data_IF_310540938876
#
_entry.id   IF_310540938876
#
_cell.length_a   1.000
_cell.length_b   1.000
_cell.length_c   1.000
_cell.angle_alpha   90.00
_cell.angle_beta   90.00
_cell.angle_gamma   90.00
#
_symmetry.space_group_name_H-M   'P 1'
#
loop_
_entity.id
_entity.type
_entity.pdbx_description
1 polymer ?
#
# COMPACT_ATOMS: atom_id res chain seq x y z
N UNK A 1 5.43 -9.51 -15.81
CA UNK A 1 6.37 -10.49 -14.89
C UNK A 1 5.92 -10.87 -14.23
N UNK A 2 6.23 -12.25 -13.57
CA UNK A 2 5.66 -13.20 -12.53
C UNK A 2 6.48 -13.47 -11.82
N UNK A 3 6.25 -13.81 -10.34
CA UNK A 3 6.82 -14.23 -9.45
C UNK A 3 6.04 -15.37 -8.38
N UNK A 4 6.60 -16.32 -7.99
CA UNK A 4 5.80 -17.40 -7.30
C UNK A 4 6.57 -17.94 -6.10
N UNK A 5 5.22 -17.38 -4.83
CA UNK A 5 5.63 -17.89 -3.16
C UNK A 5 4.90 -18.35 -2.34
N UNK A 6 4.77 -18.21 -1.05
CA UNK A 6 3.69 -18.26 -0.18
C UNK A 6 3.41 -17.36 0.91
N UNK A 7 1.71 -17.40 0.97
CA UNK A 7 1.07 -16.01 1.62
C UNK A 7 1.83 -15.94 3.10
N UNK A 8 2.58 -15.33 3.39
CA UNK A 8 2.76 -15.52 5.22
C UNK A 8 2.00 -15.77 6.21
N UNK A 9 0.65 -15.33 6.03
CA UNK A 9 -0.19 -16.08 6.88
C UNK A 9 -1.10 -17.13 6.69
N UNK A 10 -1.56 -17.23 5.66
CA UNK A 10 -2.35 -18.74 5.29
C UNK A 10 -1.51 -19.75 4.65
N UNK A 11 0.03 -19.05 4.62
CA UNK A 11 0.76 -20.41 4.11
C UNK A 11 0.41 -21.40 2.59
N UNK A 12 -0.36 -20.67 1.50
CA UNK A 12 -0.77 -20.72 0.56
C UNK A 12 -0.09 -20.27 -0.83
N UNK A 13 -0.18 -21.51 -1.61
CA UNK A 13 1.11 -21.08 -2.64
C UNK A 13 -0.28 -20.17 -3.61
N UNK A 14 1.04 -19.21 -3.90
CA UNK A 14 0.11 -18.17 -4.94
C UNK A 14 1.62 -17.43 -5.86
N UNK A 15 0.74 -17.29 -7.12
CA UNK A 15 1.84 -16.62 -8.29
C UNK A 15 0.98 -15.43 -8.52
N UNK A 16 1.96 -14.62 -8.23
CA UNK A 16 1.91 -12.66 -8.52
C UNK A 16 2.18 -12.79 -9.73
N UNK A 17 1.41 -11.53 -10.48
CA UNK A 17 1.27 -11.53 -11.85
C UNK A 17 1.93 -9.99 -12.20
N UNK A 18 2.71 -8.58 -12.84
CA UNK A 18 2.74 -7.61 -12.77
C UNK A 18 2.05 -7.36 -14.35
N UNK A 19 1.22 -6.66 -14.38
CA UNK A 19 1.30 -6.03 -16.02
C UNK A 19 0.86 -4.33 -15.62
N UNK A 20 1.97 -4.02 -17.27
CA UNK A 20 1.24 -2.43 -17.76
C UNK A 20 -0.20 -2.22 -17.36
N UNK A 21 -0.63 -0.99 -16.83
CA UNK A 21 -1.88 -0.53 -17.19
C UNK A 21 -2.17 0.48 -17.81
N UNK A 22 -3.08 1.07 -18.10
CA UNK A 22 -3.20 2.54 -18.91
C UNK A 22 -3.28 3.56 -18.08
N UNK A 23 -3.12 4.94 -18.46
CA UNK A 23 -3.13 6.33 -17.46
C UNK A 23 -4.31 6.38 -16.93
N UNK A 24 -4.07 6.86 -15.33
CA UNK A 24 -4.86 6.97 -14.54
C UNK A 24 -5.86 5.53 -14.45
N UNK A 25 -5.41 4.26 -14.30
CA UNK A 25 -5.83 3.60 -13.85
C UNK A 25 -5.69 3.65 -12.29
N UNK A 26 -4.59 3.64 -11.75
CA UNK A 26 -3.62 3.48 -10.75
C UNK A 26 -3.45 2.01 -9.98
N UNK A 27 -2.68 1.66 -8.90
CA UNK A 27 -2.49 0.24 -9.18
C UNK A 27 -4.37 -0.43 -8.65
N UNK A 28 -4.12 -1.65 -9.54
CA UNK A 28 -5.17 -2.44 -9.12
C UNK A 28 -5.04 -3.98 -8.99
N UNK A 29 -4.94 -4.16 -7.97
CA UNK A 29 -5.45 -5.86 -8.06
C UNK A 29 -6.49 -6.32 -8.28
N UNK A 30 -6.03 -8.27 -9.26
CA UNK A 30 -7.08 -8.80 -9.56
C UNK A 30 -7.07 -10.59 -9.12
N UNK A 31 -7.87 -10.70 -9.19
CA UNK A 31 -8.05 -12.21 -8.99
C UNK A 31 -8.48 -13.50 -9.93
N UNK A 32 -7.28 -14.28 -10.43
CA UNK A 32 -7.13 -14.94 -11.64
C UNK A 32 -8.19 -15.86 -11.47
N UNK A 33 -8.14 -16.60 -10.28
CA UNK A 33 -9.25 -17.33 -9.44
C UNK A 33 -11.08 -17.00 -9.40
N UNK A 34 -11.33 -15.98 -8.93
CA UNK A 34 -12.45 -15.42 -9.31
C UNK A 34 -13.38 -15.11 -10.33
N UNK A 35 -14.74 -15.89 -10.18
CA UNK A 35 -15.54 -15.68 -11.10
C UNK A 35 -15.39 -14.01 -11.47
N UNK A 36 -15.68 -14.10 -13.27
CA UNK A 36 -15.56 -12.84 -13.93
C UNK A 36 -14.20 -12.04 -13.87
N UNK A 37 -13.66 -12.45 -13.34
CA UNK A 37 -11.99 -11.92 -13.00
C UNK A 37 -11.88 -10.87 -11.52
N UNK A 38 -12.89 -10.61 -10.51
CA UNK A 38 -13.06 -9.70 -10.01
C UNK A 38 -12.18 -8.59 -9.65
N UNK A 39 -11.70 -7.25 -9.75
CA UNK A 39 -10.58 -6.64 -9.35
C UNK A 39 -10.74 -5.32 -8.65
N UNK A 40 -10.18 -4.84 -7.77
CA UNK A 40 -9.90 -4.16 -6.64
C UNK A 40 -9.08 -2.92 -6.47
N UNK A 41 -9.45 -1.66 -6.92
CA UNK A 41 -8.25 -0.76 -6.80
C UNK A 41 -7.55 -0.66 -5.39
N UNK A 42 -6.17 -0.72 -5.29
CA UNK A 42 -5.42 -0.09 -4.34
C UNK A 42 -5.87 0.95 -3.38
N UNK A 43 -6.74 1.08 -2.85
CA UNK A 43 -7.32 2.51 -2.20
C UNK A 43 -8.12 2.00 -0.35
N UNK A 44 -7.52 3.85 0.08
CA UNK A 44 -8.22 3.57 1.63
C UNK A 44 -9.28 3.06 1.61
N UNK A 45 -10.49 3.34 0.81
CA UNK A 45 -11.90 2.82 0.25
C UNK A 45 -12.22 1.75 0.49
N UNK A 46 -11.16 0.87 0.47
CA UNK A 46 -11.19 -0.59 0.01
C UNK A 46 -10.88 -1.57 1.17
N UNK A 47 -9.73 -0.15 2.38
CA UNK A 47 -9.07 -1.14 3.41
C UNK A 47 -10.38 -1.68 4.59
N UNK A 48 -10.13 -2.94 4.83
CA UNK A 48 -10.62 -3.71 5.91
C UNK A 48 -9.67 -3.88 7.43
N UNK A 49 -10.19 -3.91 8.70
CA UNK A 49 -9.18 -3.89 9.84
C UNK A 49 -8.87 -5.84 9.78
N UNK A 50 -7.31 -5.67 9.24
CA UNK A 50 -6.41 -6.70 9.99
C UNK A 50 -5.51 -6.45 11.10
N UNK A 51 -5.06 -7.39 11.68
CA UNK A 51 -3.93 -7.59 12.25
C UNK A 51 -2.70 -7.00 12.77
N UNK A 52 -2.26 -7.76 11.32
CA UNK A 52 -0.61 -7.82 11.47
C UNK A 52 0.00 -7.12 9.93
N UNK A 53 -0.95 -7.35 8.83
CA UNK A 53 -0.96 -6.93 7.22
C UNK A 53 -1.87 -5.74 6.91
N UNK A 54 -1.58 -5.21 6.25
CA UNK A 54 -2.52 -4.44 5.21
C UNK A 54 -3.78 -5.27 4.07
N UNK A 55 -4.89 -5.24 4.41
CA UNK A 55 -5.61 -6.05 3.19
C UNK A 55 -6.41 -4.78 2.90
N UNK A 56 -7.33 -5.05 1.48
CA UNK A 56 -8.11 -4.39 1.16
C UNK A 56 -9.68 -5.67 0.31
N UNK A 57 -11.24 -4.86 0.72
CA UNK A 57 -11.65 -6.22 0.31
C UNK A 57 -13.26 -5.42 -0.23
N UNK A 58 -13.78 -5.59 -1.48
CA UNK A 58 -14.93 -5.13 -1.72
C UNK A 58 -14.82 -6.07 -3.58
N UNK A 59 -16.48 -5.93 -4.07
CA UNK A 59 -16.34 -6.79 -5.38
C UNK A 59 -16.78 -8.13 -5.23
N UNK A 60 -16.87 -8.87 -4.20
CA UNK A 60 -16.71 -10.68 -3.95
C UNK A 60 -15.02 -10.60 -3.88
N UNK A 61 -13.93 -10.01 -4.17
CA UNK A 61 -12.86 -10.17 -3.49
C UNK A 61 -12.09 -9.47 -2.68
N UNK A 62 -11.13 -10.34 -1.58
CA UNK A 62 -10.09 -9.74 -0.76
C UNK A 62 -8.38 -10.44 -1.00
N UNK A 63 -7.50 -9.50 -0.45
CA UNK A 63 -6.05 -9.29 -0.95
C UNK A 63 -5.97 -9.29 0.41
N UNK A 64 -5.16 -9.92 0.72
CA UNK A 64 -4.00 -9.23 1.89
C UNK A 64 -2.69 -9.08 1.97
N UNK A 65 -2.14 -8.59 3.03
CA UNK A 65 -0.48 -8.88 3.11
C UNK A 65 0.41 -7.96 1.64
N UNK A 66 -0.59 -6.74 1.11
CA UNK A 66 -0.48 -6.46 -0.25
C UNK A 66 0.42 -4.71 0.49
N UNK A 67 1.28 -4.65 1.43
CA UNK A 67 1.91 -2.98 2.03
C UNK A 67 3.33 -3.58 1.34
N UNK A 68 4.04 -4.69 1.24
CA UNK A 68 5.43 -4.49 0.01
C UNK A 68 5.20 -4.90 -1.13
N UNK A 69 4.02 -5.43 -2.00
CA UNK A 69 3.79 -4.93 -3.29
C UNK A 69 3.71 -3.68 -3.63
N UNK A 70 3.02 -3.11 -2.41
CA UNK A 70 2.46 -1.50 -2.93
C UNK A 70 3.51 -0.53 -2.38
N UNK A 71 4.51 -1.09 -1.10
CA UNK A 71 6.16 0.00 -1.11
C UNK A 71 7.08 -0.56 -2.46
N UNK A 72 6.98 -1.60 -2.93
CA UNK A 72 7.79 -1.94 -3.71
C UNK A 72 7.28 -0.82 -5.60
N UNK A 73 6.15 -0.87 -5.65
CA UNK A 73 5.30 -0.21 -6.73
C UNK A 73 6.06 1.27 -6.29
N UNK A 74 5.18 2.06 -5.69
CA UNK A 74 5.28 3.57 -5.10
C UNK A 74 6.86 3.34 -4.80
N UNK A 75 7.57 2.89 -4.39
CA UNK A 75 9.51 3.60 -4.27
C UNK A 75 10.14 3.23 -5.36
N UNK A 76 9.53 2.58 -6.20
CA UNK A 76 10.16 3.01 -7.96
C UNK A 76 8.80 3.82 -8.48
N UNK A 77 8.25 4.75 -8.15
CA UNK A 77 7.40 5.64 -8.40
C UNK A 77 6.29 4.72 -10.04
N UNK A 78 5.64 3.59 -9.53
CA UNK A 78 5.03 2.93 -10.66
C UNK A 78 3.92 3.60 -10.60
N UNK A 79 3.23 4.11 -10.98
CA UNK A 79 1.88 4.71 -10.91
C UNK A 79 0.48 4.19 -11.37
N UNK A 80 0.89 3.30 -12.67
CA UNK A 80 -0.51 2.26 -13.11
C UNK A 80 0.22 0.65 -13.50
N UNK A 81 -0.34 0.09 -12.74
CA UNK A 81 -0.09 -1.54 -12.53
C UNK A 81 -0.86 -2.48 -12.57
N UNK A 82 -1.47 -3.73 -13.38
CA UNK A 82 -2.21 -4.51 -12.97
C UNK A 82 -1.44 -5.65 -12.51
N UNK A 83 -2.10 -5.94 -10.81
CA UNK A 83 -1.42 -6.77 -10.18
C UNK A 83 -2.30 -8.23 -10.14
N UNK A 84 -1.71 -9.08 -10.75
CA UNK A 84 -2.84 -10.06 -10.62
C UNK A 84 -2.43 -11.49 -9.43
N UNK A 85 -3.15 -11.94 -8.91
CA UNK A 85 -3.04 -13.54 -7.87
C UNK A 85 -4.18 -14.25 -8.19
N UNK A 86 -3.52 -15.36 -7.51
CA UNK A 86 -4.36 -16.34 -7.87
C UNK A 86 -4.84 -17.50 -6.41
N UNK A 87 -4.38 -16.04 -5.38
CA UNK A 87 -5.19 -16.21 -3.83
C UNK A 87 -5.28 -15.23 -3.53
N UNK A 88 -5.98 -15.09 -1.96
CA UNK A 88 -6.16 -13.90 -0.97
C UNK A 88 -5.19 -13.44 -0.41
N UNK A 89 -3.80 -13.82 -0.73
CA UNK A 89 -2.58 -13.22 0.02
C UNK A 89 -1.16 -12.77 -0.69
N UNK A 90 -0.96 -11.84 -1.06
CA UNK A 90 0.47 -11.53 -1.85
C UNK A 90 1.17 -12.58 -1.27
N UNK A 91 2.52 -13.04 -1.53
CA UNK A 91 3.61 -13.71 -1.85
C UNK A 91 4.37 -12.75 -0.75
N UNK A 92 5.09 -13.58 0.88
CA UNK A 92 5.83 -13.09 1.47
C UNK A 92 7.48 -13.54 0.71
N UNK A 93 7.54 -13.64 -0.16
CA UNK A 93 8.80 -13.36 -0.62
C UNK A 93 9.83 -13.68 0.65
N UNK A 94 10.79 -12.87 0.76
CA UNK A 94 12.05 -12.98 1.51
C UNK A 94 11.46 -12.14 2.93
N UNK A 95 10.36 -11.84 2.61
CA UNK A 95 9.70 -10.93 3.80
C UNK A 95 9.94 -9.55 3.72
N UNK A 96 10.61 -9.43 2.45
CA UNK A 96 11.17 -7.77 1.91
C UNK A 96 10.54 -7.33 0.83
N UNK A 97 10.46 -6.06 0.24
CA UNK A 97 10.48 -5.73 -1.23
C UNK A 97 11.04 -5.79 -2.09
N UNK A 98 12.13 -6.27 -1.71
CA UNK A 98 13.66 -6.48 -2.73
C UNK A 98 12.88 -7.45 -3.83
N UNK A 99 12.18 -8.79 -4.11
CA UNK A 99 11.54 -9.53 -4.91
C UNK A 99 10.93 -8.96 -6.08
N UNK A 100 10.12 -7.96 -5.60
CA UNK A 100 9.02 -7.06 -6.14
C UNK A 100 9.61 -6.13 -7.02
N UNK A 101 10.96 -5.00 -6.23
CA UNK A 101 11.86 -4.66 -6.80
C UNK A 101 12.32 -5.04 -8.06
N UNK A 102 13.22 -6.29 -7.70
CA UNK A 102 13.73 -7.06 -8.98
C UNK A 102 12.53 -7.26 -10.70
N UNK A 103 11.47 -7.99 -9.51
CA UNK A 103 10.42 -7.99 -10.55
C UNK A 103 9.97 -7.10 -11.60
N UNK A 104 9.91 -5.74 -10.72
CA UNK A 104 9.78 -4.36 -11.87
C UNK A 104 10.57 -3.79 -12.46
N UNK A 105 12.08 -3.65 -12.33
CA UNK A 105 12.90 -4.10 -13.16
C UNK A 105 13.49 -4.52 -13.85
N UNK A 106 13.02 -5.85 -13.51
CA UNK A 106 13.32 -6.90 -14.93
C UNK A 106 11.90 -6.86 -16.26
N UNK A 107 10.60 -6.17 -15.69
CA UNK A 107 9.79 -5.95 -16.36
C UNK A 107 10.19 -4.76 -17.22
N UNK A 108 10.67 -3.53 -16.75
CA UNK A 108 10.53 -2.33 -17.17
C UNK A 108 9.97 -1.10 -16.72
N UNK A 109 10.12 -0.09 -16.58
CA UNK A 109 9.05 1.00 -16.22
C UNK A 109 8.95 1.49 -17.78
N UNK A 110 7.77 1.73 -17.95
CA UNK A 110 7.32 2.79 -18.99
C UNK A 110 6.47 4.18 -18.90
N UNK A 111 7.48 5.10 -19.03
CA UNK A 111 6.90 6.61 -19.44
C UNK A 111 5.71 6.37 -20.22
N UNK A 112 4.66 7.38 -19.49
CA UNK A 112 3.29 7.48 -20.38
C UNK A 112 3.05 9.34 -20.54
N UNK A 113 2.10 10.11 -21.22
CA UNK A 113 2.24 11.24 -21.48
C UNK A 113 1.34 11.84 -20.36
N UNK A 114 1.11 11.58 -19.29
CA UNK A 114 0.49 12.15 -18.50
C UNK A 114 1.37 12.69 -17.23
N UNK A 115 1.14 13.84 -16.79
CA UNK A 115 2.09 14.40 -15.46
C UNK A 115 1.78 13.96 -14.60
N UNK A 116 2.79 13.27 -13.48
CA UNK A 116 2.35 12.17 -12.26
C UNK A 116 2.51 13.83 -11.45
N UNK A 117 0.95 13.48 -10.59
CA UNK A 117 0.06 14.58 -9.45
C UNK A 117 0.63 14.36 -8.74
N UNK A 118 0.81 15.12 -7.35
CA UNK A 118 1.49 15.12 -6.36
C UNK A 118 0.19 15.49 -5.11
N UNK A 119 -0.05 15.16 -4.37
CA UNK A 119 -0.66 15.52 -3.16
C UNK A 119 0.39 16.36 -1.94
N UNK A 120 0.42 17.75 -2.06
CA UNK A 120 1.46 18.50 -1.34
C UNK A 120 0.68 19.13 0.08
N UNK A 121 1.03 18.54 1.13
CA UNK A 121 0.64 18.99 2.56
C UNK A 121 1.17 20.42 2.44
N UNK A 122 -0.05 20.84 3.02
CA UNK A 122 -0.27 22.67 3.92
C UNK A 122 -0.43 22.76 4.48
N UNK A 123 -0.73 21.90 5.70
CA UNK A 123 -1.42 22.18 7.26
C UNK A 123 -0.92 20.47 7.64
N UNK A 124 -0.40 20.73 8.67
CA UNK A 124 -0.23 19.18 9.76
C UNK A 124 -1.78 18.55 10.07
N UNK A 125 -1.43 17.07 10.02
CA UNK A 125 -2.27 16.18 10.43
C UNK A 125 -1.87 15.07 11.14
N UNK A 126 -2.57 14.75 12.25
CA UNK A 126 -1.99 13.77 13.07
C UNK A 126 -3.18 12.92 13.51
N UNK A 127 -3.12 11.71 13.50
CA UNK A 127 -3.66 10.12 14.17
C UNK A 127 -2.61 9.89 16.05
N UNK A 128 -3.26 9.85 17.00
CA UNK A 128 -2.94 9.23 17.80
C UNK A 128 -3.93 8.24 18.40
N UNK A 129 -3.20 6.96 19.11
CA UNK A 129 -3.65 5.81 19.39
C UNK A 129 -2.97 5.23 20.61
N UNK A 130 -3.23 6.05 21.87
CA UNK A 130 -2.44 5.40 23.06
C UNK A 130 -0.69 6.18 23.39
N UNK A 131 -0.37 4.93 22.90
CA UNK A 131 1.27 5.37 22.87
C UNK A 131 1.78 5.82 21.91
N UNK A 132 1.02 5.28 20.63
CA UNK A 132 1.59 5.59 18.71
C UNK A 132 0.56 6.46 18.56
N UNK A 133 1.41 7.17 17.42
CA UNK A 133 1.50 8.12 16.54
C UNK A 133 1.75 8.04 15.67
N UNK A 134 0.95 8.78 14.66
CA UNK A 134 1.76 9.15 13.39
C UNK A 134 1.41 10.62 13.09
N UNK A 135 2.09 10.95 12.31
CA UNK A 135 1.57 12.73 11.91
C UNK A 135 1.96 13.05 10.74
N UNK A 136 1.72 13.27 9.94
CA UNK A 136 2.46 14.20 8.52
C UNK A 136 2.53 15.67 8.58
N UNK A 137 3.15 16.94 8.17
CA UNK A 137 4.09 18.04 8.33
C UNK A 137 4.39 18.71 6.91
N UNK A 138 3.96 20.14 6.22
CA UNK A 138 4.35 20.24 5.66
C UNK A 138 5.83 20.51 5.52
N UNK A 139 6.09 19.93 4.47
CA UNK A 139 7.98 19.92 4.08
C UNK A 139 8.17 19.61 2.29
N UNK A 140 9.22 20.37 2.04
CA UNK A 140 9.75 20.77 0.64
C UNK A 140 9.75 19.29 -0.01
N UNK A 141 10.15 18.36 0.77
CA UNK A 141 10.36 17.20 0.24
C UNK A 141 9.62 15.95 1.17
N UNK A 142 9.82 15.06 0.03
CA UNK A 142 8.87 13.37 0.47
C UNK A 142 9.78 12.87 1.75
N UNK A 143 9.64 12.97 2.91
CA UNK A 143 10.24 12.40 3.98
C UNK A 143 9.58 11.94 5.20
N UNK A 144 10.20 10.70 5.61
CA UNK A 144 9.94 9.79 6.69
C UNK A 144 10.73 9.76 7.62
N UNK A 145 10.19 9.99 8.59
CA UNK A 145 11.16 10.21 10.39
C UNK A 145 10.40 8.96 11.17
N UNK A 146 11.31 7.40 11.35
CA UNK A 146 10.23 6.76 11.86
C UNK A 146 10.93 5.96 13.22
N UNK A 147 10.40 6.10 13.95
CA UNK A 147 10.93 5.83 15.50
C UNK A 147 10.15 4.50 16.06
N UNK A 148 10.91 3.23 16.03
CA UNK A 148 10.28 2.26 16.79
C UNK A 148 10.61 2.42 18.14
N UNK A 149 10.57 1.34 19.40
CA UNK A 149 10.52 0.90 20.54
C UNK A 149 10.17 -0.27 20.98
N UNK A 150 10.58 -1.37 20.92
CA UNK A 150 10.53 -2.32 21.75
C UNK A 150 11.17 -3.07 22.54
N UNK A 151 10.88 -3.31 23.91
CA UNK A 151 11.40 -3.98 24.95
C UNK A 151 12.27 -5.70 24.89
N UNK A 152 12.87 -5.08 23.48
CA UNK A 152 14.22 -6.49 23.23
C UNK A 152 15.82 -5.91 23.18
N UNK A 153 16.20 -6.22 23.64
CA UNK A 153 18.11 -5.87 23.38
C UNK A 153 18.55 -5.47 22.11
N UNK A 154 17.87 -6.51 20.92
CA UNK A 154 18.83 -5.85 19.77
C UNK A 154 18.05 -5.00 18.94
N UNK A 155 16.86 -4.72 19.42
CA UNK A 155 16.12 -3.03 18.88
C UNK A 155 16.07 -2.05 19.82
N UNK A 156 15.48 -1.95 21.19
CA UNK A 156 15.62 -0.60 22.01
C UNK A 156 14.61 0.09 21.32
N UNK A 157 15.03 1.45 21.60
CA UNK A 157 14.88 2.49 20.12
C UNK A 157 15.30 2.87 19.32
N UNK A 158 15.00 2.55 18.10
CA UNK A 158 15.45 2.74 16.90
C UNK A 158 14.85 3.85 15.86
N UNK A 159 14.86 4.89 15.53
CA UNK A 159 14.98 5.85 14.83
C UNK A 159 15.90 5.94 13.47
N UNK A 160 14.71 6.23 12.45
CA UNK A 160 15.63 6.34 10.79
C UNK A 160 15.10 7.93 10.11
N UNK A 161 15.86 7.83 9.42
CA UNK A 161 15.13 9.18 8.50
C UNK A 161 15.73 8.82 7.09
N UNK A 162 14.84 8.85 6.40
CA UNK A 162 14.63 8.50 4.76
C UNK A 162 14.06 9.49 3.89
N UNK A 163 15.05 9.87 3.20
CA UNK A 163 14.34 10.84 2.31
C UNK A 163 14.01 10.28 1.05
N UNK A 164 12.80 10.81 0.21
CA UNK A 164 12.24 9.58 -0.81
C UNK A 164 13.05 9.73 -1.91
N UNK A 165 13.67 9.15 -2.69
CA UNK A 165 13.96 8.62 -4.03
C UNK A 165 14.24 7.60 -4.35
N UNK A 166 13.37 6.99 -5.78
CA UNK A 166 13.71 5.47 -6.17
C UNK A 166 14.75 4.91 -5.99
N UNK A 167 16.07 5.55 -5.92
CA UNK A 167 17.31 4.52 -5.55
C UNK A 167 17.65 4.85 -4.13
N UNK A 168 17.07 5.44 -3.25
CA UNK A 168 17.03 5.17 -1.77
C UNK A 168 16.27 4.05 -1.46
N UNK A 169 15.11 4.28 -1.91
CA UNK A 169 14.26 2.95 -1.55
C UNK A 169 14.90 1.54 -1.86
N UNK A 170 14.99 1.46 -3.03
CA UNK A 170 15.98 0.21 -3.57
C UNK A 170 17.34 -0.01 -2.73
N UNK A 171 18.27 0.83 -2.33
CA UNK A 171 19.22 0.52 -1.82
C UNK A 171 19.41 0.83 -0.04
N UNK A 172 18.35 1.59 0.54
CA UNK A 172 18.07 1.48 1.45
C UNK A 172 17.05 0.65 2.46
N UNK A 173 15.55 0.60 1.73
CA UNK A 173 14.77 0.12 2.35
C UNK A 173 14.18 -1.33 1.72
N UNK A 174 14.27 -1.14 0.36
CA UNK A 174 13.87 -2.62 0.06
C UNK A 174 13.72 -3.72 0.17
N UNK A 175 15.48 -3.97 0.66
CA UNK A 175 15.82 -5.31 1.67
C UNK A 175 15.58 -5.48 2.76
N UNK A 176 14.82 -4.65 3.27
CA UNK A 176 14.44 -4.60 4.41
C UNK A 176 13.41 -5.88 5.51
N UNK A 177 13.91 -6.75 5.95
CA UNK A 177 12.88 -8.15 6.03
C UNK A 177 12.01 -7.86 7.13
N UNK A 178 10.68 -8.48 7.47
CA UNK A 178 9.93 -8.49 8.33
C UNK A 178 10.11 -9.46 9.35
N UNK A 179 9.68 -8.91 10.47
CA UNK A 179 10.33 -9.69 11.76
C UNK A 179 9.18 -10.17 12.73
N UNK A 180 9.21 -11.46 13.64
CA UNK A 180 8.56 -11.51 14.79
C UNK A 180 9.13 -12.08 16.06
N UNK A 181 8.53 -12.10 17.41
CA UNK A 181 8.92 -12.84 17.76
C UNK A 181 8.96 -14.48 18.14
N UNK A 182 9.25 -14.89 18.66
CA UNK A 182 9.37 -16.07 18.87
C UNK A 182 8.10 -16.51 19.41
N UNK A 183 8.38 -16.39 20.46
CA UNK A 183 7.30 -16.29 21.62
C UNK A 183 6.09 -16.49 21.45
N UNK A 184 5.38 -15.53 20.36
CA UNK A 184 4.30 -15.35 19.62
C UNK A 184 4.00 -16.22 18.60
N UNK A 185 4.87 -17.14 18.18
CA UNK A 185 4.36 -17.87 17.00
C UNK A 185 3.90 -18.75 16.88
N UNK A 186 3.32 -19.72 18.25
CA UNK A 186 2.68 -20.73 18.37
C UNK A 186 1.17 -20.06 18.79
N UNK A 187 0.94 -18.67 19.36
CA UNK A 187 -0.26 -17.69 19.67
C UNK A 187 -0.69 -17.08 18.28
N UNK A 188 -0.11 -17.09 17.08
CA UNK A 188 -0.86 -16.86 15.77
C UNK A 188 -1.16 -18.10 15.10
N UNK A 189 0.09 -19.02 15.11
CA UNK A 189 -0.57 -20.41 14.48
C UNK A 189 -1.57 -21.04 14.94
N UNK A 190 -2.23 -21.19 16.25
CA UNK A 190 -3.30 -21.34 16.83
C UNK A 190 -4.48 -20.73 16.42
N UNK A 191 -4.07 -19.12 15.71
CA UNK A 191 -5.18 -18.80 14.99
C UNK A 191 -5.16 -18.98 13.74
N UNK A 192 -4.62 -19.60 12.90
CA UNK A 192 -4.31 -19.43 11.36
C UNK A 192 -3.33 -18.40 10.78
N UNK A 193 -2.89 -17.24 11.51
CA UNK A 193 -2.13 -16.45 11.41
C UNK A 193 -0.49 -17.35 10.83
N UNK A 194 0.67 -16.41 10.65
CA UNK A 194 1.35 -16.69 9.97
C UNK A 194 2.12 -18.32 9.70
N UNK A 195 1.35 -18.85 8.76
CA UNK A 195 1.59 -20.39 8.64
C UNK A 195 2.71 -20.27 7.35
N UNK A 196 2.56 -19.12 6.63
CA UNK A 196 3.85 -19.20 5.85
C UNK A 196 4.97 -18.53 6.34
N UNK A 197 4.97 -18.39 7.69
CA UNK A 197 6.60 -17.92 8.55
C UNK A 197 7.44 -18.98 8.38
N UNK A 198 8.50 -18.13 7.68
CA UNK A 198 10.27 -19.53 8.21
C UNK A 198 11.28 -18.19 8.55
N UNK A 199 12.27 -18.86 8.58
CA UNK A 199 13.56 -18.26 8.87
C UNK A 199 14.39 -17.31 7.20
N UNK A 200 13.84 -18.06 6.15
CA UNK A 200 13.97 -17.31 4.93
C UNK A 200 13.12 -16.37 4.57
N UNK A 201 12.15 -16.16 5.30
CA UNK A 201 10.93 -15.19 4.89
C UNK A 201 10.77 -14.15 6.31
N UNK A 202 11.35 -14.35 7.13
CA UNK A 202 11.34 -13.59 8.39
C UNK A 202 12.05 -13.39 9.56
N UNK A 203 12.91 -12.35 10.26
CA UNK A 203 13.45 -12.33 11.25
C UNK A 203 12.81 -12.69 12.42
N UNK A 204 13.36 -13.85 13.10
CA UNK A 204 12.42 -14.23 13.85
C UNK A 204 13.63 -14.01 15.56
N UNK A 205 12.90 -13.33 16.24
CA UNK A 205 14.05 -12.76 17.64
C UNK A 205 12.93 -13.85 18.53
N UNK A 206 14.32 -14.29 19.32
CA UNK A 206 13.86 -15.06 20.78
C UNK A 206 14.29 -14.03 21.90
N UNK A 207 14.29 -14.37 23.34
CA UNK A 207 14.85 -13.40 23.83
C UNK A 207 16.17 -13.37 24.18
N UNK A 208 17.44 -14.68 23.88
CA UNK A 208 18.59 -14.28 23.53
C UNK A 208 19.41 -13.72 22.29
N UNK A 209 18.14 -13.61 21.64
CA UNK A 209 18.97 -13.61 20.09
C UNK A 209 17.93 -13.19 18.58
N UNK A 210 18.39 -13.18 17.81
CA UNK A 210 18.30 -13.34 16.30
C UNK A 210 18.37 -15.05 16.14
N UNK A 211 17.21 -15.82 15.48
CA UNK A 211 17.63 -17.23 15.12
C UNK A 211 17.69 -17.41 13.57
N UNK A 212 18.31 -16.06 12.73
CA UNK A 212 18.73 -16.67 11.44
C UNK A 212 20.14 -16.08 11.25
N UNK A 213 20.50 -17.23 10.98
CA UNK A 213 21.98 -17.71 11.05
C UNK A 213 22.77 -16.23 9.71
N UNK A 214 22.50 -16.18 9.33
CA UNK A 214 22.67 -14.71 7.74
C UNK A 214 22.55 -13.28 9.00
N UNK A 215 21.84 -13.46 10.22
CA UNK A 215 21.58 -12.02 11.09
C UNK A 215 21.03 -10.76 10.21
N UNK A 216 21.63 -9.51 10.61
CA UNK A 216 20.47 -8.64 10.12
C UNK A 216 21.49 -8.12 8.36
N UNK A 217 20.60 -7.93 7.32
CA UNK A 217 20.82 -6.86 6.55
C UNK A 217 21.55 -5.89 6.61
N UNK A 218 20.51 -4.93 7.84
CA UNK A 218 20.85 -3.48 8.24
C UNK A 218 20.79 -3.73 9.76
N UNK A 219 22.20 -3.04 10.12
CA UNK A 219 22.28 -2.66 11.51
C UNK A 219 20.94 -2.59 12.16
N UNK A 220 20.28 -1.60 11.59
CA UNK A 220 19.04 -1.18 11.95
C UNK A 220 17.80 -1.75 10.74
N UNK A 221 17.75 -2.53 10.49
CA UNK A 221 16.65 -3.69 9.68
C UNK A 221 15.45 -2.96 10.33
N UNK A 222 14.89 -3.15 11.57
CA UNK A 222 13.56 -3.60 12.19
C UNK A 222 12.59 -1.95 11.75
N UNK A 223 13.49 -0.70 11.74
CA UNK A 223 12.93 0.42 11.57
C UNK A 223 12.87 0.55 10.52
N UNK A 224 13.71 0.36 9.43
CA UNK A 224 13.50 0.72 7.80
C UNK A 224 12.56 -0.28 7.42
N UNK A 225 12.37 -1.70 8.17
CA UNK A 225 11.31 -2.31 7.50
C UNK A 225 10.07 -1.75 8.10
N UNK A 226 9.44 -1.42 9.17
CA UNK A 226 7.95 -0.33 9.57
C UNK A 226 8.30 1.03 8.46
N UNK A 227 9.38 1.50 7.79
CA UNK A 227 8.93 2.37 6.85
C UNK A 227 8.82 2.14 5.52
N UNK A 228 9.03 0.88 5.31
CA UNK A 228 8.49 -0.33 3.76
C UNK A 228 7.42 -0.31 4.18
N UNK A 229 6.78 -0.63 5.62
CA UNK A 229 5.41 -0.97 5.88
C UNK A 229 4.36 0.53 5.30
N UNK A 230 4.83 1.89 6.14
CA UNK A 230 4.36 2.90 5.65
C UNK A 230 4.55 3.30 4.39
N UNK A 231 5.41 2.97 3.68
CA UNK A 231 5.49 3.37 2.26
C UNK A 231 4.59 2.61 1.51
N UNK A 232 4.25 1.53 1.59
CA UNK A 232 3.01 0.80 1.06
C UNK A 232 1.91 1.26 2.07
N UNK A 233 1.49 1.11 3.11
CA UNK A 233 -0.08 1.27 3.77
C UNK A 233 -0.43 2.78 3.10
N UNK A 234 1.02 4.10 2.69
CA UNK A 234 0.28 5.58 2.91
C UNK A 234 -0.10 5.13 0.80
N UNK A 235 0.78 4.41 0.40
CA UNK A 235 0.46 4.16 -1.61
C UNK A 235 -1.18 4.10 -1.54
N UNK A 236 -2.18 3.89 -0.44
CA UNK A 236 -3.17 3.26 -0.54
C UNK A 236 -4.20 5.01 -0.74
N UNK A 237 -3.72 5.98 -0.88
CA UNK A 237 -3.97 7.51 -1.40
C UNK A 237 -4.17 7.51 -2.53
N UNK A 238 -3.62 6.91 -3.57
CA UNK A 238 -3.78 6.68 -5.09
C UNK A 238 -2.63 7.61 -5.57
N UNK A 239 -2.05 8.53 -4.64
CA UNK A 239 -1.24 9.72 -5.16
C UNK A 239 -0.33 10.04 -4.57
N UNK A 240 1.42 10.01 -4.86
CA UNK A 240 2.60 10.51 -4.10
C UNK A 240 2.56 11.53 -3.02
N UNK A 241 3.07 11.25 -2.13
CA UNK A 241 2.49 12.68 -1.58
C UNK A 241 4.17 13.48 -0.83
N UNK A 242 3.79 14.62 -0.83
CA UNK A 242 4.99 16.06 -0.58
C UNK A 242 4.58 16.58 0.70
N UNK A 243 5.96 15.90 1.29
CA UNK A 243 5.50 16.08 3.08
C UNK A 243 6.24 15.48 3.90
N UNK A 244 6.64 15.48 5.45
CA UNK A 244 7.36 15.05 6.43
C UNK A 244 6.42 14.28 6.93
N UNK A 245 6.33 12.54 7.07
CA UNK A 245 5.46 11.74 7.97
C UNK A 245 6.58 11.38 9.09
N UNK A 246 6.19 11.72 10.13
CA UNK A 246 6.33 11.23 11.28
C UNK A 246 5.83 10.06 12.18
N UNK A 247 6.62 9.02 12.27
CA UNK A 247 5.65 7.85 13.11
C UNK A 247 6.40 7.66 14.29
N UNK A 248 5.67 7.25 15.27
CA UNK A 248 5.99 6.75 17.04
C UNK A 248 5.35 5.31 17.33
N UNK A 249 6.06 4.21 17.00
CA UNK A 249 5.21 3.24 17.60
C UNK A 249 4.54 2.56 16.59
N UNK A 250 4.39 2.86 15.26
CA UNK A 250 3.02 3.24 14.36
C UNK A 250 3.05 1.57 14.08
N UNK A 251 2.35 1.49 13.38
CA UNK A 251 1.58 0.38 12.32
C UNK A 251 0.18 0.68 11.51
N UNK A 252 -0.35 -0.21 10.92
CA UNK A 252 -0.65 -0.11 9.79
C UNK A 252 -2.02 0.12 9.68
N UNK A 253 -2.74 0.12 11.06
CA UNK A 253 -3.66 0.46 11.52
C UNK A 253 -4.03 1.88 11.70
N UNK A 254 -2.82 2.59 11.77
CA UNK A 254 -2.65 4.29 12.24
C UNK A 254 -2.14 4.65 10.80
N UNK A 255 -1.65 3.64 10.20
CA UNK A 255 -0.93 4.72 9.21
C UNK A 255 -2.13 4.70 8.02
N UNK A 256 -3.14 4.07 7.59
CA UNK A 256 -4.46 4.04 7.31
C UNK A 256 -5.39 4.99 7.55
N UNK A 257 -5.71 5.34 8.81
CA UNK A 257 -6.25 6.28 9.79
C UNK A 257 -5.72 7.73 9.26
N UNK A 258 -4.30 8.08 9.13
CA UNK A 258 -4.05 8.96 8.81
C UNK A 258 -3.81 9.21 7.47
N UNK A 259 -4.08 8.23 6.14
CA UNK A 259 -4.46 8.33 4.85
C UNK A 259 -6.05 8.89 4.80
N UNK A 260 -6.47 7.97 5.59
CA UNK A 260 -8.37 8.45 5.77
C UNK A 260 -8.17 10.24 6.14
N UNK A 261 -7.82 10.79 7.21
CA UNK A 261 -7.44 12.11 7.28
C UNK A 261 -7.25 12.59 6.42
N UNK A 262 -6.04 12.50 5.83
CA UNK A 262 -5.58 13.82 4.60
C UNK A 262 -7.10 13.94 3.71
N UNK A 263 -7.38 12.83 3.66
CA UNK A 263 -8.57 12.41 2.41
C UNK A 263 -9.99 13.47 2.83
N UNK A 264 -9.95 13.38 4.41
CA UNK A 264 -11.35 14.14 4.85
C UNK A 264 -11.08 15.24 5.16
N UNK A 265 -9.59 16.06 5.40
CA UNK A 265 -9.49 17.27 5.46
C UNK A 265 -8.42 18.26 3.95
N UNK A 266 -9.50 18.02 2.95
CA UNK A 266 -8.91 18.85 2.19
C UNK A 266 -8.50 19.85 2.03
N UNK A 267 -8.62 20.86 3.15
CA UNK A 267 -7.52 22.33 2.90
C UNK A 267 -6.29 22.36 4.02
N UNK A 268 -5.66 20.65 4.03
CA UNK A 268 -4.83 20.78 4.74
C UNK A 268 -3.46 20.20 3.51
N UNK A 269 -4.32 20.14 2.16
CA UNK A 269 -3.38 19.72 1.15
C UNK A 269 -3.53 20.31 -0.05
N UNK A 270 -3.12 20.61 -0.98
CA UNK A 270 -3.07 21.07 -2.29
C UNK A 270 -2.95 19.36 -3.35
N UNK A 271 -3.28 19.71 -4.97
CA UNK A 271 -2.59 19.11 -6.06
C UNK A 271 -1.76 20.19 -6.43
N UNK A 272 -0.61 19.23 -6.86
CA UNK A 272 0.41 19.60 -8.03
C UNK A 272 0.32 19.28 -9.26
N UNK A 273 0.83 19.55 -10.45
CA UNK A 273 0.70 18.93 -11.39
C UNK A 273 -0.49 17.95 -12.03
N UNK A 274 -1.79 18.55 -11.94
CA UNK A 274 -2.74 18.48 -12.19
C UNK A 274 -2.69 19.18 -13.73
N UNK A 275 -3.41 18.35 -14.68
CA UNK A 275 -3.99 19.39 -15.96
C UNK A 275 -4.95 20.16 -15.86
N UNK A 276 -4.71 21.30 -15.73
CA UNK A 276 -5.74 22.47 -15.38
C UNK A 276 -6.41 22.52 -16.93
N UNK A 277 -7.25 21.51 -17.48
CA UNK A 277 -8.35 21.71 -18.00
C UNK A 277 -9.86 21.50 -17.93
N UNK A 278 -10.36 22.24 -15.60
CA UNK A 278 -11.44 22.25 -15.61
C UNK A 278 -11.68 23.55 -16.35
N UNK A 279 -12.16 23.66 -17.51
CA UNK A 279 -12.80 24.43 -18.10
C UNK A 279 -14.40 24.58 -16.73
N UNK A 280 -15.00 25.56 -16.45
CA UNK A 280 -15.99 26.20 -15.64
C UNK A 280 -17.21 25.91 -16.90
N UNK A 281 -17.80 24.68 -16.80
CA UNK A 281 -19.37 24.74 -17.77
C UNK A 281 -20.16 25.54 -16.60
N UNK A 282 -20.66 26.74 -17.17
CA UNK A 282 -21.62 27.01 -16.54
C UNK A 282 -22.64 26.03 -16.46
N UNK A 283 -23.97 26.35 -15.60
CA UNK A 283 -24.93 25.70 -15.48
C UNK A 283 -25.34 25.45 -17.10
N UNK A 284 -26.01 24.83 -17.32
CA UNK A 284 -26.83 24.76 -18.85
C UNK A 284 -28.38 25.12 -18.12
N UNK A 285 -29.10 25.78 -18.19
CA UNK A 285 -29.92 26.36 -17.74
C UNK A 285 -31.12 25.01 -18.56
N UNK A 286 -32.39 24.79 -18.16
CA UNK A 286 -33.51 23.45 -19.11
C UNK A 286 -34.04 23.59 -20.06
N UNK A 287 -34.35 22.93 -21.10
CA UNK A 287 -35.32 23.11 -22.19
C UNK A 287 -35.97 21.49 -21.87
N UNK A 288 -37.74 21.81 -21.62
CA UNK A 288 -38.53 21.23 -21.94
C UNK A 288 -38.64 20.03 -22.20
N UNK A 289 -39.01 18.89 -22.10
CA UNK A 289 -39.50 17.60 -22.84
C UNK A 289 -41.08 17.99 -24.03
N UNK A 290 -41.22 17.78 -24.84
CA UNK A 290 -42.17 17.69 -25.95
C UNK A 290 -43.40 16.28 -25.65
N UNK A 291 -44.63 17.48 -25.42
CA UNK A 291 -45.95 16.71 -25.20
C UNK A 291 -46.45 15.68 -26.07
N UNK A 292 -47.10 14.89 -25.47
CA UNK A 292 -48.22 13.61 -26.62
C UNK A 292 -49.20 14.88 -27.41
N UNK A 293 -49.04 13.48 -28.84
CA UNK A 293 -49.97 14.10 -29.70
C UNK A 293 -50.98 12.49 -29.24
N UNK A 294 -52.42 12.94 -29.22
CA UNK A 294 -53.28 11.72 -29.53
C UNK A 294 -53.72 11.94 -30.63
N UNK A 295 -54.20 10.62 -31.25
CA UNK A 295 -55.29 10.52 -32.50
C UNK A 295 -55.54 9.35 -32.20
N UNK A 296 -57.33 8.71 -32.90
CA UNK A 296 -58.20 8.30 -32.32
C UNK A 296 -58.93 8.21 -33.67
N UNK A 297 -59.54 7.04 -33.97
CA UNK A 297 -59.28 5.61 -34.42
C UNK A 297 -59.40 5.16 -35.61
N UNK A 298 -59.70 4.40 -35.95
CA UNK A 298 -61.02 2.80 -36.33
C UNK A 298 -59.86 1.23 -36.25
N UNK A 299 -61.11 0.42 -36.00
CA UNK A 299 -61.15 -0.57 -35.97
C UNK A 299 -61.77 -1.17 -37.71
N UNK A 300 -61.76 -2.21 -38.55
CA UNK A 300 -62.47 -3.02 -38.87
C UNK A 300 -61.99 -3.84 -39.59
N UNK A 301 -62.57 -5.65 -40.09
CA UNK A 301 -62.18 -6.46 -41.00
C UNK A 301 -61.07 -7.17 -40.50
#
# INVERSE_FOLDING_TARGET
MSCTGVGLHSGQPVTLTLKPAPISTGVVFINRNGHNGASLAASIKHVVPTELCTAISGNGFQVKTIEHVLAALAGLNVDNAYVELNAGEAPAMDGSAAHFVRLIRSAGIASQSRRQPYLKITRPLEVVDGTRRVRIEPSLTAKITYSIHYNHPLIQTQTYVYEHSAHAFEHEIANARTFGFLQEVEALWARGLGQGGNLENTIVLSQDGILNESGLRFANEFVRHKILDLIGDFSLLGVPVIGHLIAERSGHAIHTRLVQQILSHPDSWVLLNTDETVTASEPRSAMAAPRSASLVALQAS
#
